data_IF_645586784451
#
_entry.id   IF_645586784451
#
_cell.length_a   1.000
_cell.length_b   1.000
_cell.length_c   1.000
_cell.angle_alpha   90.00
_cell.angle_beta   90.00
_cell.angle_gamma   90.00
#
_symmetry.space_group_name_H-M   'P 1'
#
loop_
_entity.id
_entity.type
_entity.pdbx_description
1 polymer ?
#
# COMPACT_ATOMS: atom_id res chain seq x y z
N UNK A 1 -1.17 1.60 -9.78
CA UNK A 1 -1.92 0.93 -9.01
C UNK A 1 -0.75 1.16 -7.65
N UNK A 2 -1.81 1.78 -6.27
CA UNK A 2 -1.02 1.73 -5.05
C UNK A 2 -1.67 0.97 -4.00
N UNK A 3 -0.87 -0.01 -3.09
CA UNK A 3 -1.59 -0.73 -2.00
C UNK A 3 -0.90 0.47 -1.03
N UNK A 4 -1.51 0.48 0.10
CA UNK A 4 -1.32 1.37 1.55
C UNK A 4 -1.03 0.30 2.69
N UNK A 5 -0.50 0.76 3.54
CA UNK A 5 -0.93 -0.19 4.89
C UNK A 5 -0.17 0.24 6.44
N UNK A 6 -0.14 0.17 6.89
CA UNK A 6 0.03 0.70 7.93
C UNK A 6 1.64 -0.23 8.90
N UNK A 7 1.68 -1.29 8.78
CA UNK A 7 2.55 -1.75 8.95
C UNK A 7 3.70 -2.14 8.60
N UNK A 8 4.76 -2.49 8.16
CA UNK A 8 6.29 -2.93 7.81
C UNK A 8 6.07 -4.40 7.26
N UNK A 9 5.46 -5.11 8.55
CA UNK A 9 4.99 -6.67 7.34
C UNK A 9 4.50 -6.76 6.60
N UNK A 10 3.10 -5.64 6.67
CA UNK A 10 1.77 -6.09 5.73
C UNK A 10 2.58 -5.08 3.87
N UNK A 11 3.46 -4.35 4.43
CA UNK A 11 4.32 -4.03 3.13
C UNK A 11 4.99 -5.34 2.77
N UNK A 12 6.07 -6.25 3.48
CA UNK A 12 6.96 -6.89 2.87
C UNK A 12 5.54 -8.01 2.12
N UNK A 13 4.43 -8.56 2.66
CA UNK A 13 3.57 -9.47 2.72
C UNK A 13 3.34 -9.25 1.04
N UNK A 14 2.47 -7.94 1.40
CA UNK A 14 1.84 -7.41 -0.27
C UNK A 14 3.08 -8.02 -1.21
N UNK A 15 4.13 -7.57 -1.04
CA UNK A 15 5.40 -7.18 -2.26
C UNK A 15 5.46 -8.73 -2.40
N UNK A 16 5.68 -9.66 -1.29
CA UNK A 16 5.58 -11.29 -2.01
C UNK A 16 4.60 -11.09 -2.41
N UNK A 17 3.26 -11.33 -2.04
CA UNK A 17 2.03 -11.94 -2.85
C UNK A 17 2.13 -11.15 -4.41
N UNK A 18 2.48 -10.15 -4.53
CA UNK A 18 2.60 -9.70 -5.81
C UNK A 18 3.37 -10.47 -7.15
N UNK A 19 4.84 -10.80 -6.08
CA UNK A 19 5.86 -11.72 -6.86
C UNK A 19 5.21 -13.23 -7.03
N UNK A 20 4.80 -13.48 -5.57
CA UNK A 20 4.20 -14.77 -5.76
C UNK A 20 2.62 -14.92 -7.20
N UNK A 21 2.27 -14.04 -7.71
CA UNK A 21 1.49 -13.72 -8.68
C UNK A 21 1.21 -13.68 -9.88
N UNK A 22 3.39 -13.98 -10.24
CA UNK A 22 3.68 -13.87 -11.62
C UNK A 22 4.49 -12.56 -11.77
N UNK A 23 3.98 -11.01 -10.89
CA UNK A 23 4.71 -9.93 -11.44
C UNK A 23 5.92 -9.66 -10.86
N UNK A 24 7.06 -9.57 -11.93
CA UNK A 24 8.71 -9.40 -12.11
C UNK A 24 8.36 -8.05 -11.07
N UNK A 25 9.84 -8.48 -9.93
CA UNK A 25 10.05 -6.92 -9.28
C UNK A 25 10.64 -5.98 -10.16
N UNK A 26 10.78 -5.76 -11.05
CA UNK A 26 10.81 -4.51 -12.24
C UNK A 26 9.57 -3.55 -11.88
N UNK A 27 8.11 -4.63 -11.85
CA UNK A 27 7.03 -3.66 -12.19
C UNK A 27 6.75 -3.69 -10.50
N UNK A 28 7.24 -3.58 -9.68
CA UNK A 28 6.59 -3.72 -8.30
C UNK A 28 7.22 -2.66 -7.05
N UNK A 29 6.72 -1.81 -7.04
CA UNK A 29 8.04 -0.33 -6.33
C UNK A 29 7.90 -0.41 -4.65
N UNK A 30 8.38 -0.19 -4.23
CA UNK A 30 7.91 0.11 -2.44
C UNK A 30 8.17 1.27 -2.17
N UNK A 31 7.51 2.01 -1.64
CA UNK A 31 7.40 3.24 -0.98
C UNK A 31 7.38 3.40 0.47
N UNK A 32 8.90 2.91 1.13
CA UNK A 32 8.91 3.07 2.32
C UNK A 32 10.53 3.65 2.50
N UNK A 33 10.76 3.87 3.81
CA UNK A 33 11.90 4.57 4.68
C UNK A 33 12.98 3.98 3.99
N UNK A 34 14.34 4.42 3.19
CA UNK A 34 15.71 3.55 3.20
C UNK A 34 15.36 1.90 2.49
N UNK A 35 14.20 1.41 1.80
CA UNK A 35 14.10 0.34 1.35
C UNK A 35 14.65 0.20 -0.35
N UNK A 36 15.33 -0.46 -0.04
CA UNK A 36 16.07 -1.23 -1.94
C UNK A 36 15.25 -1.75 -2.87
N UNK A 37 14.03 -1.67 -2.61
CA UNK A 37 12.59 -2.26 -3.63
C UNK A 37 12.48 -0.71 -3.95
N UNK A 38 12.74 0.67 -3.59
CA UNK A 38 12.09 1.67 -4.04
C UNK A 38 11.99 1.89 -5.86
N UNK A 39 11.33 1.70 -6.44
CA UNK A 39 11.19 2.10 -7.80
C UNK A 39 9.96 2.50 -8.34
N UNK A 40 10.12 4.10 -8.52
CA UNK A 40 9.41 4.95 -8.66
C UNK A 40 8.91 4.94 -9.70
N UNK A 41 9.54 3.94 -10.99
CA UNK A 41 8.51 4.20 -12.32
C UNK A 41 8.07 2.84 -12.58
N UNK A 42 7.59 2.05 -11.35
CA UNK A 42 6.86 1.08 -11.84
C UNK A 42 5.51 0.98 -11.41
N UNK A 43 4.48 0.07 -12.04
CA UNK A 43 3.32 0.37 -12.43
C UNK A 43 2.54 0.14 -11.06
N UNK A 44 3.25 -0.71 -10.42
CA UNK A 44 2.79 -1.37 -9.10
C UNK A 44 3.09 -0.38 -8.12
N UNK A 45 2.59 0.35 -7.00
CA UNK A 45 3.18 1.00 -5.51
C UNK A 45 3.05 0.14 -4.60
N UNK A 46 3.96 -0.60 -3.49
CA UNK A 46 3.54 -0.49 -2.04
C UNK A 46 3.86 0.51 -1.18
N UNK A 47 3.29 0.92 -0.36
CA UNK A 47 3.97 2.22 0.53
C UNK A 47 3.22 1.87 1.80
N UNK A 48 3.69 2.51 2.69
CA UNK A 48 3.14 2.82 4.27
C UNK A 48 2.70 3.99 4.38
N UNK A 49 1.15 3.82 4.93
CA UNK A 49 0.81 5.13 5.00
C UNK A 49 1.40 6.85 5.72
N UNK A 50 2.26 5.87 6.99
CA UNK A 50 3.56 6.94 7.65
C UNK A 50 4.37 7.65 6.35
N UNK A 51 4.70 6.67 5.16
CA UNK A 51 5.84 7.20 4.37
C UNK A 51 4.86 8.00 3.65
N UNK A 52 3.67 8.01 3.03
CA UNK A 52 2.95 8.62 2.26
C UNK A 52 2.56 10.13 2.86
N UNK A 53 2.85 10.48 3.93
CA UNK A 53 2.90 11.62 4.57
C UNK A 53 3.71 12.65 4.60
N UNK A 54 4.86 12.14 4.11
CA UNK A 54 6.08 12.82 4.93
C UNK A 54 6.62 12.90 3.07
N UNK A 55 6.22 11.68 1.93
CA UNK A 55 6.67 11.60 0.30
C UNK A 55 5.83 12.11 -0.30
N UNK A 56 6.68 12.65 -1.51
CA UNK A 56 6.00 12.98 -2.64
C UNK A 56 5.08 11.16 -3.02
N UNK A 57 3.77 11.69 -3.23
CA UNK A 57 3.04 10.42 -3.19
C UNK A 57 2.36 10.12 -4.99
N UNK A 58 3.15 8.75 -5.23
CA UNK A 58 3.01 8.12 -6.78
C UNK A 58 1.74 8.13 -7.41
N UNK A 59 1.47 8.85 -8.54
CA UNK A 59 0.65 8.39 -9.32
C UNK A 59 -0.50 7.07 -9.34
N UNK A 60 -1.47 7.53 -9.10
CA UNK A 60 -2.33 6.16 -9.01
C UNK A 60 -3.69 6.27 -8.83
N UNK A 61 -4.63 5.34 -10.12
CA UNK A 61 -6.09 4.89 -10.32
C UNK A 61 -6.35 4.28 -9.03
N UNK A 62 -5.86 3.31 -8.99
CA UNK A 62 -6.60 2.76 -7.73
C UNK A 62 -5.50 2.85 -6.45
N UNK A 63 -6.55 3.01 -5.32
CA UNK A 63 -5.83 2.70 -4.35
C UNK A 63 -6.42 1.64 -3.28
N UNK A 64 -5.43 0.53 -2.73
CA UNK A 64 -5.93 -0.30 -1.84
C UNK A 64 -5.29 0.15 -0.50
N UNK A 65 -6.20 0.53 0.47
CA UNK A 65 -6.08 0.54 1.67
C UNK A 65 -6.04 -0.61 3.11
N UNK A 66 -5.09 -1.12 3.53
CA UNK A 66 -4.91 -2.28 4.47
C UNK A 66 -5.03 -2.03 5.55
N UNK A 67 -5.79 -2.17 6.87
CA UNK A 67 -5.97 -2.06 8.06
C UNK A 67 -6.70 -0.96 8.15
N UNK A 68 -7.12 -0.53 7.36
CA UNK A 68 -7.98 0.98 6.82
C UNK A 68 -8.58 1.60 8.40
N UNK A 69 -8.67 0.93 9.62
CA UNK A 69 -9.90 1.36 10.61
C UNK A 69 -8.85 1.29 11.33
N UNK A 70 -7.77 0.89 11.53
CA UNK A 70 -6.19 1.28 12.51
C UNK A 70 -5.45 2.81 11.60
N UNK A 71 -5.79 3.11 11.05
CA UNK A 71 -5.51 4.68 10.15
C UNK A 71 -6.53 5.36 10.78
N UNK A 72 -5.90 6.00 11.79
CA UNK A 72 -6.97 7.17 12.25
C UNK A 72 -7.72 7.86 11.10
N UNK A 73 -8.68 8.46 11.09
CA UNK A 73 -10.03 8.70 10.26
C UNK A 73 -9.21 10.46 9.27
N UNK A 74 -8.43 11.15 9.90
CA UNK A 74 -7.60 12.18 9.33
C UNK A 74 -6.80 10.97 8.29
N UNK A 75 -5.81 9.96 8.44
CA UNK A 75 -4.84 9.67 7.76
C UNK A 75 -5.41 9.51 6.58
N UNK A 76 -6.61 8.54 6.85
CA UNK A 76 -7.91 7.99 5.44
C UNK A 76 -8.12 9.44 4.40
N UNK A 77 -8.79 10.50 5.21
CA UNK A 77 -9.30 11.54 4.29
C UNK A 77 -8.12 12.23 3.38
N UNK A 78 -7.23 12.51 4.23
CA UNK A 78 -6.25 12.98 3.61
C UNK A 78 -5.62 12.25 2.38
N UNK A 79 -5.76 11.12 2.60
CA UNK A 79 -4.97 9.80 1.02
C UNK A 79 -6.32 9.94 0.30
N UNK A 80 -7.66 9.77 0.79
CA UNK A 80 -9.00 9.98 -0.28
C UNK A 80 -8.63 11.19 -0.87
N UNK A 81 -8.55 12.57 -0.24
CA UNK A 81 -8.67 13.63 -1.17
C UNK A 81 -7.10 13.97 -1.93
N UNK A 82 -6.15 13.31 -1.72
CA UNK A 82 -4.99 13.29 -2.73
C UNK A 82 -5.39 12.33 -4.10
N UNK A 83 -6.45 11.44 -3.79
CA UNK A 83 -6.36 10.74 -5.06
C UNK A 83 -8.29 10.58 -5.22
N UNK A 84 -8.88 11.79 -5.63
CA UNK A 84 -10.29 11.87 -5.57
C UNK A 84 -10.51 11.28 -6.82
N UNK A 85 -9.92 10.79 -7.48
CA UNK A 85 -10.25 10.13 -9.01
C UNK A 85 -9.73 8.81 -8.95
N UNK A 86 -9.10 7.90 -8.13
CA UNK A 86 -9.04 7.01 -7.93
C UNK A 86 -10.33 5.68 -6.83
N UNK A 87 -9.99 5.09 -7.43
CA UNK A 87 -11.25 3.72 -6.90
C UNK A 87 -10.68 3.51 -5.30
N UNK A 88 -11.21 3.65 -4.39
CA UNK A 88 -10.74 3.41 -2.63
C UNK A 88 -11.50 2.18 -2.39
N UNK A 89 -10.49 0.86 -2.17
CA UNK A 89 -11.08 -0.32 -1.86
C UNK A 89 -10.24 -0.88 -0.05
N UNK A 90 -10.72 -0.53 0.89
CA UNK A 90 -10.63 -0.91 2.40
C UNK A 90 -11.36 -2.21 2.41
N UNK A 91 -9.59 -2.70 2.86
CA UNK A 91 -10.03 -4.18 3.26
C UNK A 91 -9.88 -4.41 4.60
N UNK A 92 -11.09 -5.33 5.79
CA UNK A 92 -10.71 -5.47 6.76
C UNK A 92 -10.22 -7.00 6.94
N UNK A 93 -9.38 -6.63 7.27
CA UNK A 93 -9.00 -8.35 7.71
C UNK A 93 -9.91 -9.17 8.73
N UNK A 94 -10.53 -10.34 7.79
CA UNK A 94 -10.97 -11.40 8.94
C UNK A 94 -9.41 -11.89 9.05
N UNK A 95 -9.90 -11.92 10.71
CA UNK A 95 -8.41 -13.04 11.18
C UNK A 95 -9.43 -14.34 10.92
N UNK A 96 -8.16 -14.15 10.35
CA UNK A 96 -8.46 -16.19 9.64
C UNK A 96 -7.80 -16.77 11.31
N UNK A 97 -8.61 -17.12 11.74
CA UNK A 97 -8.41 -17.85 12.90
C UNK A 97 -7.59 -18.94 12.79
N UNK A 98 -5.93 -18.96 13.32
CA UNK A 98 -5.38 -20.13 13.63
C UNK A 98 -6.36 -20.87 14.45
N UNK A 99 -6.72 -22.43 13.37
CA UNK A 99 -7.34 -23.74 14.51
C UNK A 99 -5.90 -24.41 13.83
N UNK A 100 -5.45 -24.39 14.82
CA UNK A 100 -4.72 -25.42 15.96
C UNK A 100 -3.70 -24.99 16.86
#
# INVERSE_FOLDING_TARGET
>A
MLIVAHRRELIHQAYAKLLGYGLDEADVGVVMAADPRRRPAAGIQVASVDTLRYRARPKADLVIIDECHRATAKSYRELTDAYPAAVHSASRRRRLGCTR
#
